data_IF_522403975614
#
_entry.id   IF_522403975614
#
_cell.length_a   1.000
_cell.length_b   1.000
_cell.length_c   1.000
_cell.angle_alpha   90.00
_cell.angle_beta   90.00
_cell.angle_gamma   90.00
#
_symmetry.space_group_name_H-M   'P 1'
#
loop_
_entity.id
_entity.type
_entity.pdbx_description
1 polymer ?
#
# COMPACT_ATOMS: atom_id res chain seq x y z
N UNK A 1 -10.17 -19.27 4.48
CA UNK A 1 -10.84 -19.36 3.77
C UNK A 1 -10.25 -20.62 2.60
N UNK A 2 -10.98 -20.82 1.31
CA UNK A 2 -11.02 -21.71 0.45
C UNK A 2 -10.53 -20.87 -0.65
N UNK A 3 -9.33 -19.82 -0.85
CA UNK A 3 -9.20 -19.14 -2.24
C UNK A 3 -8.01 -20.02 -2.72
N UNK A 4 -8.84 -21.06 -3.95
CA UNK A 4 -7.69 -21.38 -5.14
C UNK A 4 -6.50 -19.87 -5.49
N UNK A 5 -5.28 -19.91 -5.56
CA UNK A 5 -3.98 -19.45 -5.86
C UNK A 5 -3.69 -19.91 -7.05
N UNK A 6 -4.62 -21.55 -7.87
CA UNK A 6 -3.68 -21.62 -9.17
C UNK A 6 -3.96 -20.97 -10.13
N UNK A 7 -4.56 -19.95 -10.33
CA UNK A 7 -4.74 -18.85 -11.13
C UNK A 7 -4.60 -17.31 -11.03
N UNK A 8 -3.78 -17.73 -10.24
CA UNK A 8 -3.48 -15.19 -10.46
C UNK A 8 -3.10 -14.95 -11.52
N UNK A 9 -3.26 -14.12 -12.31
CA UNK A 9 -2.82 -13.42 -12.86
C UNK A 9 -1.59 -12.05 -12.61
N UNK A 10 -1.86 -11.76 -11.19
CA UNK A 10 -1.24 -10.63 -10.87
C UNK A 10 -0.97 -10.71 -9.38
N UNK A 11 0.44 -10.63 -8.67
CA UNK A 11 0.54 -10.35 -7.41
C UNK A 11 1.36 -8.92 -7.58
N UNK A 12 0.25 -8.10 -6.51
CA UNK A 12 1.12 -6.44 -6.11
C UNK A 12 1.60 -6.16 -4.91
N UNK A 13 2.65 -5.69 -5.08
CA UNK A 13 3.60 -6.18 -3.75
C UNK A 13 3.62 -4.29 -3.41
N UNK A 14 3.27 -3.84 -2.34
CA UNK A 14 2.84 -2.38 -1.89
C UNK A 14 4.14 -1.76 -1.51
N UNK A 15 4.87 -2.74 -1.04
CA UNK A 15 6.57 -2.11 -0.70
C UNK A 15 7.31 -2.76 -0.15
N UNK A 16 8.87 -2.87 -0.04
CA UNK A 16 9.54 -3.80 0.51
C UNK A 16 9.78 -4.24 1.78
N UNK A 17 9.14 -3.69 2.46
CA UNK A 17 9.47 -4.06 4.12
C UNK A 17 9.27 -5.81 4.31
N UNK A 18 9.74 -6.83 5.25
CA UNK A 18 10.03 -8.23 5.13
C UNK A 18 8.00 -8.59 5.34
N UNK A 19 7.92 -7.97 6.27
CA UNK A 19 6.25 -8.18 6.78
C UNK A 19 5.14 -7.92 5.85
N UNK A 20 5.24 -7.09 4.85
CA UNK A 20 4.71 -7.09 3.46
C UNK A 20 5.41 -8.02 2.56
N UNK A 21 6.42 -8.53 2.50
CA UNK A 21 7.02 -9.23 1.55
C UNK A 21 7.71 -10.78 1.96
N UNK A 22 7.28 -11.38 3.03
CA UNK A 22 8.23 -12.37 3.66
C UNK A 22 7.29 -13.44 3.13
N UNK A 23 6.40 -13.26 2.97
CA UNK A 23 5.21 -14.43 2.86
C UNK A 23 5.34 -15.07 1.32
N UNK A 24 6.29 -14.60 0.24
CA UNK A 24 6.08 -14.66 -1.24
C UNK A 24 7.24 -15.36 -1.50
N UNK A 25 8.20 -15.87 -0.78
CA UNK A 25 9.30 -17.34 -1.31
C UNK A 25 8.14 -18.25 -0.81
N UNK A 26 7.26 -18.26 0.40
CA UNK A 26 6.28 -19.71 0.60
C UNK A 26 5.15 -19.97 0.12
N UNK A 27 5.13 -18.64 -0.81
CA UNK A 27 3.74 -18.74 -1.80
C UNK A 27 4.26 -19.36 -2.89
N UNK A 28 5.44 -19.00 -3.46
CA UNK A 28 6.21 -18.96 -4.67
C UNK A 28 6.75 -20.63 -5.00
N UNK A 29 6.82 -21.30 -3.49
CA UNK A 29 7.54 -22.98 -2.76
C UNK A 29 6.40 -23.70 -3.09
N UNK A 30 4.90 -23.21 -3.07
CA UNK A 30 3.47 -24.33 -2.34
C UNK A 30 2.87 -23.95 -3.99
N UNK A 31 3.08 -23.13 -4.78
CA UNK A 31 2.40 -22.93 -6.11
C UNK A 31 2.99 -22.76 -7.29
N UNK A 32 2.74 -22.98 -8.33
CA UNK A 32 3.36 -22.78 -9.58
C UNK A 32 2.71 -21.86 -10.11
N UNK A 33 3.51 -20.23 -10.32
CA UNK A 33 2.39 -19.32 -10.76
C UNK A 33 3.88 -18.69 -11.88
N UNK A 34 4.11 -19.73 -12.60
CA UNK A 34 5.21 -19.24 -13.23
C UNK A 34 4.72 -18.46 -14.66
N UNK A 35 3.56 -17.82 -14.75
CA UNK A 35 3.09 -17.07 -15.61
C UNK A 35 2.34 -15.90 -14.98
N UNK A 36 2.11 -15.78 -13.93
CA UNK A 36 1.91 -14.81 -12.68
C UNK A 36 2.54 -13.05 -12.65
N UNK A 37 2.09 -12.55 -12.78
CA UNK A 37 3.03 -10.75 -13.22
C UNK A 37 2.69 -10.30 -12.07
N UNK A 38 4.21 -10.29 -11.43
CA UNK A 38 4.48 -9.39 -10.15
C UNK A 38 4.49 -8.10 -10.60
N UNK A 39 4.03 -7.02 -10.03
CA UNK A 39 3.71 -5.52 -9.91
C UNK A 39 4.37 -4.98 -8.86
N UNK A 40 5.09 -4.10 -9.23
CA UNK A 40 5.77 -3.65 -8.05
C UNK A 40 7.02 -2.10 -8.35
N UNK A 41 7.28 -1.66 -7.22
CA UNK A 41 8.07 -0.47 -7.40
C UNK A 41 10.15 -1.52 -7.20
N UNK A 42 10.86 -0.14 -8.02
CA UNK A 42 11.81 -0.95 -8.48
C UNK A 42 12.56 -0.66 -6.76
N UNK A 43 12.60 -0.03 -6.46
CA UNK A 43 12.94 0.34 -4.82
C UNK A 43 13.02 -0.87 -3.87
N UNK A 44 11.52 -1.31 -4.01
CA UNK A 44 11.42 -3.03 -3.06
C UNK A 44 12.49 -3.88 -3.30
N UNK A 45 13.49 -3.66 -3.91
CA UNK A 45 14.65 -4.93 -4.15
C UNK A 45 15.76 -3.97 -3.33
N UNK A 46 15.85 -3.02 -2.74
CA UNK A 46 16.82 -2.31 -2.20
C UNK A 46 17.37 -2.79 -0.61
N UNK A 47 18.31 -3.23 -0.42
CA UNK A 47 18.83 -3.35 1.49
C UNK A 47 17.72 -2.05 1.84
N UNK A 48 17.07 -2.81 3.06
CA UNK A 48 16.37 -1.90 3.99
C UNK A 48 16.74 -2.35 5.08
N UNK A 49 17.31 -1.43 6.30
CA UNK A 49 17.09 -1.49 7.62
C UNK A 49 16.42 -0.96 8.39
N UNK A 50 16.08 -1.38 9.99
CA UNK A 50 15.71 -0.44 11.30
C UNK A 50 16.45 -0.70 12.68
N UNK A 51 17.15 0.14 12.91
CA UNK A 51 17.97 -0.16 14.09
C UNK A 51 18.94 -1.33 13.77
N UNK A 52 19.38 -0.98 12.61
CA UNK A 52 20.33 -1.99 12.74
C UNK A 52 19.91 -3.41 12.35
N UNK A 53 18.18 -3.74 12.05
CA UNK A 53 17.45 -5.21 11.60
C UNK A 53 17.27 -5.15 10.13
N UNK A 54 17.74 -6.23 9.29
CA UNK A 54 17.25 -6.11 8.17
C UNK A 54 16.02 -6.76 8.20
N UNK A 55 14.96 -4.81 7.46
CA UNK A 55 13.97 -5.45 7.02
C UNK A 55 13.20 -5.50 5.76
N UNK A 56 14.23 -5.71 4.92
CA UNK A 56 14.01 -6.12 3.66
C UNK A 56 13.62 -7.35 3.07
N UNK A 57 12.64 -7.26 1.20
CA UNK A 57 12.41 -8.15 0.96
C UNK A 57 13.60 -9.34 0.86
N UNK A 58 13.15 -10.56 1.11
CA UNK A 58 14.50 -11.75 1.42
C UNK A 58 14.70 -12.50 -0.03
N UNK A 59 13.70 -11.96 -1.39
CA UNK A 59 14.20 -12.55 -2.58
C UNK A 59 14.73 -11.47 -3.67
N UNK A 60 15.58 -11.71 -4.48
CA UNK A 60 16.60 -11.31 -5.14
C UNK A 60 15.57 -11.17 -6.96
N UNK A 61 16.06 -10.21 -7.61
CA UNK A 61 15.06 -9.86 -8.86
C UNK A 61 15.25 -11.17 -9.44
N UNK A 62 16.75 -12.00 -9.42
CA UNK A 62 16.67 -13.25 -10.02
C UNK A 62 16.02 -14.38 -9.63
N UNK A 63 15.76 -14.46 -8.18
CA UNK A 63 14.67 -14.97 -7.76
C UNK A 63 13.04 -14.52 -8.27
N UNK A 64 12.99 -13.83 -8.51
CA UNK A 64 11.81 -13.58 -8.80
C UNK A 64 11.59 -13.70 -10.02
N UNK A 65 12.17 -13.35 -11.12
CA UNK A 65 11.77 -13.09 -12.38
C UNK A 65 12.17 -15.04 -13.11
N UNK A 66 12.91 -15.94 -12.21
CA UNK A 66 12.87 -17.26 -12.34
C UNK A 66 11.56 -18.00 -11.87
N UNK A 67 10.55 -17.18 -11.24
CA UNK A 67 9.30 -17.80 -10.93
C UNK A 67 8.02 -16.94 -11.19
N UNK A 68 8.46 -15.92 -11.60
CA UNK A 68 7.23 -14.77 -12.05
C UNK A 68 7.71 -13.43 -13.11
N UNK A 69 6.30 -13.02 -13.51
CA UNK A 69 6.82 -12.18 -14.64
C UNK A 69 7.26 -10.72 -14.15
N UNK A 70 8.39 -9.85 -13.50
CA UNK A 70 8.15 -8.65 -12.88
C UNK A 70 8.28 -7.41 -13.51
N UNK A 71 7.04 -6.88 -13.59
CA UNK A 71 7.30 -5.33 -13.73
C UNK A 71 7.41 -4.84 -12.94
N UNK A 72 8.55 -4.23 -12.58
CA UNK A 72 9.29 -2.90 -11.95
C UNK A 72 8.98 -1.20 -12.57
N UNK A 73 8.13 -0.74 -11.82
CA UNK A 73 7.75 0.69 -12.86
C UNK A 73 7.81 1.82 -11.42
N UNK A 74 7.96 2.53 -11.55
CA UNK A 74 7.44 4.03 -11.30
C UNK A 74 6.44 4.97 -11.55
N UNK A 75 6.12 4.72 -12.90
CA UNK A 75 4.62 5.68 -12.93
C UNK A 75 3.85 4.41 -12.93
N UNK A 76 2.37 4.81 -12.55
CA UNK A 76 1.03 4.05 -12.95
C UNK A 76 1.15 3.32 -13.46
N UNK A 77 0.48 1.84 -12.93
CA UNK A 77 0.41 0.65 -13.79
C UNK A 77 -1.06 0.29 -13.86
N UNK A 78 -1.68 0.22 -14.83
CA UNK A 78 -3.10 -0.02 -15.52
C UNK A 78 -2.89 -1.69 -15.80
N UNK A 79 -3.99 -2.38 -14.33
CA UNK A 79 -3.84 -3.54 -14.61
C UNK A 79 -5.43 -3.44 -16.13
N UNK A 80 -6.47 -2.91 -15.98
CA UNK A 80 -7.05 -2.73 -16.57
C UNK A 80 -8.04 -1.31 -16.40
N UNK A 81 -8.91 -0.94 -17.37
CA UNK A 81 -9.29 0.49 -17.75
C UNK A 81 -10.13 0.71 -16.11
N UNK A 82 -10.08 0.38 -15.18
CA UNK A 82 -10.46 0.69 -13.91
C UNK A 82 -9.82 0.32 -12.65
N UNK A 83 -8.63 -0.77 -12.89
CA UNK A 83 -7.77 -0.79 -11.65
C UNK A 83 -6.17 -0.56 -11.98
N UNK A 84 -5.51 0.13 -11.26
CA UNK A 84 -4.42 0.97 -11.13
C UNK A 84 -3.55 0.66 -9.93
N UNK A 85 -2.20 0.22 -9.98
CA UNK A 85 -1.05 0.45 -9.54
C UNK A 85 -0.29 1.58 -9.40
N UNK A 86 -0.56 2.57 -8.18
CA UNK A 86 -0.43 4.04 -8.53
C UNK A 86 1.31 4.02 -8.86
N UNK A 87 2.18 3.17 -7.94
CA UNK A 87 3.55 3.21 -8.29
C UNK A 87 4.19 4.33 -6.67
N UNK A 88 4.97 5.07 -7.83
CA UNK A 88 5.65 6.05 -6.94
C UNK A 88 4.74 6.91 -6.25
N UNK A 89 4.32 7.55 -5.26
CA UNK A 89 3.17 8.25 -4.47
C UNK A 89 3.84 9.75 -4.21
N UNK A 90 3.49 10.85 -5.44
CA UNK A 90 3.98 11.93 -5.26
C UNK A 90 3.74 12.89 -3.90
N UNK A 91 4.36 13.48 -3.14
CA UNK A 91 4.46 14.00 -1.94
C UNK A 91 3.55 15.89 -2.00
N UNK A 92 2.47 15.87 -1.66
CA UNK A 92 1.65 16.92 -1.69
C UNK A 92 1.72 17.07 -0.67
N UNK A 93 1.90 16.60 0.40
CA UNK A 93 1.74 16.99 1.79
C UNK A 93 2.80 16.14 2.31
N UNK A 94 4.01 17.15 3.20
CA UNK A 94 5.40 16.14 3.59
C UNK A 94 4.92 15.64 4.85
N UNK A 95 4.27 16.76 5.48
CA UNK A 95 3.98 15.85 7.18
C UNK A 95 3.50 14.51 7.07
N UNK A 96 3.06 14.26 5.79
CA UNK A 96 2.55 12.62 5.80
C UNK A 96 3.65 11.15 6.00
N UNK A 97 4.90 11.91 4.45
CA UNK A 97 5.45 11.09 4.53
C UNK A 97 6.97 10.89 5.51
N UNK A 98 6.96 9.82 6.35
CA UNK A 98 8.05 9.94 7.17
C UNK A 98 9.39 8.92 6.73
N UNK A 99 10.43 9.22 7.36
CA UNK A 99 11.58 8.52 7.83
C UNK A 99 10.74 6.77 8.22
N UNK A 100 11.27 6.17 7.90
CA UNK A 100 10.95 4.30 8.39
C UNK A 100 12.17 3.98 8.12
N UNK A 101 13.43 3.88 9.18
CA UNK A 101 14.69 3.02 8.69
C UNK A 101 15.33 3.68 7.48
N UNK A 102 16.38 3.08 7.11
CA UNK A 102 17.53 3.45 6.58
C UNK A 102 17.28 2.58 5.24
N UNK A 103 18.06 2.95 4.14
CA UNK A 103 17.91 2.30 2.54
C UNK A 103 19.41 2.25 2.02
N UNK A 104 19.83 1.33 1.37
CA UNK A 104 21.05 1.66 0.69
C UNK A 104 20.80 1.39 -0.55
N UNK A 105 21.46 2.87 -0.77
CA UNK A 105 21.55 3.16 -1.76
C UNK A 105 22.50 3.67 -2.48
N UNK A 106 22.36 4.32 -3.77
CA UNK A 106 24.37 5.15 -4.24
C UNK A 106 25.52 4.51 -3.84
N UNK A 107 25.49 3.19 -3.04
CA UNK A 107 26.53 3.15 -1.83
C UNK A 107 26.62 3.38 -0.75
N UNK A 108 26.00 3.59 -0.21
CA UNK A 108 25.26 4.39 1.29
C UNK A 108 24.34 4.18 1.83
N UNK A 109 24.10 3.70 3.31
CA UNK A 109 22.67 3.79 3.86
C UNK A 109 22.12 5.34 3.62
N UNK A 110 21.44 6.08 4.01
CA UNK A 110 20.26 7.02 3.89
C UNK A 110 18.82 6.84 4.53
N UNK A 111 18.51 7.46 4.92
CA UNK A 111 16.93 7.42 5.21
C UNK A 111 16.14 7.27 4.43
N UNK A 112 15.52 6.19 4.52
CA UNK A 112 13.80 5.63 3.89
C UNK A 112 12.79 6.48 3.77
N UNK A 113 12.85 7.01 3.12
CA UNK A 113 11.13 7.48 2.74
C UNK A 113 10.70 6.68 1.61
N UNK A 114 10.65 5.53 2.02
CA UNK A 114 9.89 4.66 1.19
C UNK A 114 9.09 5.35 0.11
N UNK A 115 9.87 5.63 -1.33
CA UNK A 115 9.88 6.04 -2.16
C UNK A 115 8.53 4.47 -2.90
N UNK A 116 8.97 2.84 -2.39
CA UNK A 116 8.14 2.35 -3.20
C UNK A 116 6.97 2.11 -2.58
N UNK A 117 6.51 2.59 -1.64
CA UNK A 117 5.47 2.52 -0.91
C UNK A 117 4.30 3.01 -1.74
N UNK A 118 2.95 2.10 -1.96
CA UNK A 118 2.45 2.56 -2.93
C UNK A 118 1.03 1.51 -2.55
N UNK A 119 -0.34 2.17 -3.69
CA UNK A 119 -1.38 1.49 -3.34
C UNK A 119 -1.93 1.31 -4.76
N UNK A 120 -3.58 0.20 -4.24
CA UNK A 120 -4.09 -0.01 -5.59
C UNK A 120 -5.62 0.83 -5.45
N UNK A 121 -6.00 1.41 -6.48
CA UNK A 121 -7.45 1.83 -7.11
C UNK A 121 -7.89 1.24 -7.57
N UNK A 122 -9.29 0.56 -7.54
CA UNK A 122 -10.37 0.43 -8.28
C UNK A 122 -11.90 1.44 -8.54
N UNK A 123 -11.74 1.66 -9.55
CA UNK A 123 -12.71 1.93 -9.78
C UNK A 123 -14.41 1.98 -10.40
N UNK A 124 -14.74 1.61 -8.75
CA UNK A 124 -16.11 0.93 -8.93
C UNK A 124 -17.48 1.68 -9.78
N UNK A 125 -18.71 0.99 -9.38
CA UNK A 125 -19.78 1.52 -9.44
C UNK A 125 -20.26 2.95 -8.59
N UNK A 126 -19.88 2.71 -7.27
CA UNK A 126 -20.21 3.68 -6.54
C UNK A 126 -18.63 4.71 -6.00
N UNK A 127 -17.92 4.65 -7.14
CA UNK A 127 -16.88 5.03 -6.73
C UNK A 127 -15.19 4.41 -6.17
N UNK A 128 -14.65 5.68 -6.00
CA UNK A 128 -13.18 4.83 -5.93
C UNK A 128 -13.07 3.82 -4.85
N UNK A 129 -12.21 2.86 -5.17
CA UNK A 129 -11.67 2.02 -3.74
C UNK A 129 -10.63 2.14 -3.71
N UNK A 130 -9.48 2.32 -2.59
CA UNK A 130 -8.35 2.52 -2.17
C UNK A 130 -7.59 1.39 -1.43
N UNK A 131 -6.65 0.88 -2.08
CA UNK A 131 -6.55 -0.28 -1.48
C UNK A 131 -4.99 0.07 -0.92
N UNK A 132 -4.45 -0.05 0.39
CA UNK A 132 -3.33 0.33 0.77
C UNK A 132 -2.47 -0.78 1.37
N UNK A 133 -1.52 -0.69 2.15
CA UNK A 133 -0.56 -1.24 3.02
C UNK A 133 -0.27 -0.95 4.35
N UNK A 134 0.82 0.22 3.80
CA UNK A 134 1.21 1.12 5.43
C UNK A 134 1.04 2.59 5.12
N UNK A 135 0.70 2.78 4.06
CA UNK A 135 0.90 4.04 4.19
C UNK A 135 1.85 5.10 4.15
N UNK A 136 3.18 4.64 4.19
CA UNK A 136 4.37 5.30 4.53
C UNK A 136 4.57 6.78 3.95
N UNK A 137 4.17 6.68 2.45
CA UNK A 137 3.96 7.82 1.73
C UNK A 137 2.95 9.04 1.90
N UNK A 138 1.71 8.45 3.06
CA UNK A 138 1.03 8.85 3.40
C UNK A 138 -0.56 9.01 2.20
N UNK A 139 -1.22 8.31 3.83
CA UNK A 139 -2.85 8.58 3.24
C UNK A 139 -3.25 9.62 2.46
N UNK A 140 -3.31 10.85 3.28
CA UNK A 140 -3.46 11.95 2.17
C UNK A 140 -3.03 12.37 0.49
N UNK A 141 -1.38 12.07 0.75
CA UNK A 141 -0.98 11.45 -0.86
C UNK A 141 -1.25 10.66 -1.40
N UNK A 142 -2.21 9.34 -1.17
CA UNK A 142 -2.15 8.69 -2.17
C UNK A 142 -3.59 8.75 -2.33
N UNK A 143 -4.53 9.67 -1.41
CA UNK A 143 -6.05 9.81 -1.72
C UNK A 143 -5.65 11.37 -2.99
N UNK A 144 -5.08 12.00 -3.16
CA UNK A 144 -4.96 13.29 -3.73
C UNK A 144 -4.32 13.01 -5.53
N UNK A 145 -3.27 11.67 -5.45
CA UNK A 145 -2.82 11.09 -6.41
C UNK A 145 -4.00 9.98 -7.19
N UNK A 146 -4.94 9.65 -6.17
CA UNK A 146 -5.90 8.69 -6.78
C UNK A 146 -7.28 9.29 -7.43
N UNK A 147 -7.21 10.47 -7.12
CA UNK A 147 -7.79 12.04 -7.63
C UNK A 147 -7.63 12.52 -8.75
N UNK A 148 -6.03 12.42 -8.81
CA UNK A 148 -6.05 12.85 -10.19
C UNK A 148 -5.68 12.10 -11.20
N UNK A 149 -5.77 10.79 -10.98
CA UNK A 149 -5.75 9.74 -12.09
C UNK A 149 -7.16 9.59 -12.35
N UNK A 150 -8.35 9.86 -12.01
CA UNK A 150 -9.67 9.67 -11.48
C UNK A 150 -10.25 10.97 -10.85
N UNK A 151 -10.38 12.19 -12.19
CA UNK A 151 -10.98 12.82 -11.89
C UNK A 151 -12.71 13.09 -11.19
N UNK A 152 -13.10 13.88 -10.67
CA UNK A 152 -14.66 13.74 -10.58
C UNK A 152 -15.19 12.88 -9.70
N UNK A 153 -14.07 11.59 -9.68
CA UNK A 153 -14.91 10.56 -8.89
C UNK A 153 -14.81 10.53 -7.31
N UNK A 154 -15.72 10.15 -6.78
CA UNK A 154 -16.02 10.15 -5.51
C UNK A 154 -15.27 9.42 -4.97
N UNK A 155 -14.79 9.07 -3.38
CA UNK A 155 -14.27 7.92 -2.98
C UNK A 155 -15.16 7.27 -2.21
N UNK A 156 -15.44 5.86 -2.53
CA UNK A 156 -16.04 4.93 -2.18
C UNK A 156 -15.69 4.59 -0.84
N UNK A 157 -14.44 3.93 -0.59
CA UNK A 157 -14.10 3.45 0.24
C UNK A 157 -12.13 3.25 0.45
N UNK A 158 -12.02 3.76 1.44
CA UNK A 158 -10.20 3.31 1.75
C UNK A 158 -10.03 2.19 2.71
N UNK A 159 -8.81 1.30 2.60
CA UNK A 159 -8.57 -0.09 3.09
C UNK A 159 -7.72 -0.07 3.79
N UNK A 160 -6.82 -0.77 4.90
CA UNK A 160 -5.59 -0.92 4.92
C UNK A 160 -4.97 0.29 5.93
N UNK A 161 -3.73 -0.16 6.31
CA UNK A 161 -3.22 1.01 7.57
C UNK A 161 -2.60 1.81 7.00
N UNK A 162 -2.53 3.41 7.68
CA UNK A 162 -2.17 4.20 7.26
C UNK A 162 -1.21 4.59 8.32
N UNK A 163 -0.34 4.11 8.80
CA UNK A 163 1.03 4.23 9.65
C UNK A 163 0.64 5.70 10.91
N UNK A 164 -0.36 5.55 11.42
CA UNK A 164 -1.29 6.29 12.54
C UNK A 164 -0.58 5.28 13.94
N UNK A 165 0.28 5.69 14.51
CA UNK A 165 0.80 4.76 16.00
C UNK A 165 0.27 5.44 16.97
N UNK A 166 0.43 6.56 16.72
CA UNK A 166 -0.27 7.19 18.20
C UNK A 166 -1.15 8.73 17.80
N UNK A 167 -1.38 9.21 18.93
CA UNK A 167 -2.16 10.28 18.87
C UNK A 167 -1.76 11.43 18.85
N UNK A 168 -1.01 12.38 17.96
CA UNK A 168 0.18 13.26 18.28
C UNK A 168 -0.38 14.50 16.12
N UNK A 169 0.39 15.56 16.32
CA UNK A 169 0.16 16.01 15.22
C UNK A 169 -0.41 15.68 13.85
N UNK A 170 0.63 14.37 13.59
CA UNK A 170 0.36 13.71 12.05
C UNK A 170 -1.35 13.43 11.77
N UNK A 171 -1.79 12.79 13.36
CA UNK A 171 -2.97 12.00 12.58
C UNK A 171 -3.93 12.82 13.00
N UNK A 172 -3.94 14.37 13.69
CA UNK A 172 -4.50 15.36 14.07
C UNK A 172 -4.74 16.09 12.33
N UNK A 173 -3.96 16.48 11.68
CA UNK A 173 -3.83 16.56 9.83
C UNK A 173 -4.31 15.94 9.06
N UNK A 174 -4.11 14.82 9.36
CA UNK A 174 -4.96 13.45 8.81
C UNK A 174 -6.66 13.70 8.78
N UNK A 175 -6.60 13.48 10.18
CA UNK A 175 -8.65 13.63 10.39
C UNK A 175 -8.67 14.93 9.84
N UNK A 176 -8.05 15.95 10.11
CA UNK A 176 -8.89 17.08 9.14
C UNK A 176 -8.76 17.37 7.71
N UNK A 177 -7.67 17.13 7.19
CA UNK A 177 -8.03 16.50 5.69
C UNK A 177 -9.05 15.40 5.49
N UNK A 178 -8.93 14.20 5.86
CA UNK A 178 -9.86 12.94 5.75
C UNK A 178 -11.72 14.16 5.75
N UNK A 179 -11.54 14.33 6.69
CA UNK A 179 -13.27 15.44 6.96
C UNK A 179 -13.66 16.23 6.14
N UNK A 180 -12.49 16.76 5.25
CA UNK A 180 -12.98 17.40 3.72
C UNK A 180 -13.19 16.41 2.46
N UNK A 181 -12.85 15.24 2.80
CA UNK A 181 -12.87 14.60 1.66
C UNK A 181 -14.50 13.57 2.20
N UNK A 182 -15.14 13.63 0.84
CA UNK A 182 -16.25 12.87 0.62
C UNK A 182 -15.91 11.34 0.25
N UNK A 183 -16.31 11.01 1.57
CA UNK A 183 -15.38 9.32 1.79
C UNK A 183 -16.50 8.84 2.10
N UNK A 184 -17.39 7.28 2.17
CA UNK A 184 -18.64 6.93 2.25
C UNK A 184 -18.05 6.33 3.52
N UNK A 185 -16.85 5.19 3.59
CA UNK A 185 -16.38 3.77 4.86
C UNK A 185 -14.94 3.88 4.50
N UNK A 186 -14.47 3.89 5.82
CA UNK A 186 -12.68 3.46 6.00
C UNK A 186 -13.07 2.38 7.06
N UNK A 187 -11.72 1.81 6.22
CA UNK A 187 -11.13 0.34 6.60
C UNK A 187 -10.18 0.47 7.28
N UNK A 188 -9.63 0.89 8.42
CA UNK A 188 -8.29 1.25 8.81
C UNK A 188 -8.01 -0.12 9.72
N UNK A 189 -6.77 -0.83 9.18
CA UNK A 189 -6.11 -2.14 9.40
C UNK A 189 -4.55 -1.94 9.99
N UNK A 190 -3.95 -3.04 10.14
CA UNK A 190 -2.85 -2.98 10.32
C UNK A 190 -1.85 -2.05 11.46
N UNK A 191 -1.14 -0.87 10.36
CA UNK A 191 -0.25 -0.42 11.22
C UNK A 191 -1.48 1.06 11.56
N UNK A 192 -2.38 1.03 12.14
CA UNK A 192 -3.39 1.93 12.34
C UNK A 192 -3.60 1.55 13.56
N UNK A 193 -3.25 2.26 15.16
CA UNK A 193 -3.62 2.40 16.14
C UNK A 193 -5.03 2.47 16.20
N UNK A 194 -5.08 1.54 17.38
CA UNK A 194 -6.41 2.12 18.01
C UNK A 194 -7.10 3.24 18.37
N UNK A 195 -6.29 3.66 19.28
CA UNK A 195 -6.65 5.08 19.99
C UNK A 195 -6.34 6.18 18.47
N UNK A 196 -6.10 5.91 17.41
CA UNK A 196 -6.07 6.41 15.93
C UNK A 196 -7.43 6.54 15.28
N UNK A 197 -7.73 5.44 15.53
CA UNK A 197 -9.22 4.92 15.25
C UNK A 197 -10.46 5.14 15.80
N UNK A 198 -10.44 5.26 17.02
CA UNK A 198 -11.19 6.28 17.86
C UNK A 198 -11.63 7.20 17.91
N UNK A 199 -10.36 8.10 17.21
CA UNK A 199 -10.46 9.49 17.15
C UNK A 199 -10.90 9.61 15.89
N UNK A 200 -10.34 9.28 14.65
CA UNK A 200 -10.72 9.13 13.25
C UNK A 200 -12.70 8.79 13.49
N UNK A 201 -12.83 7.48 14.34
CA UNK A 201 -14.70 7.67 14.44
C UNK A 201 -15.48 8.63 14.91
N UNK A 202 -14.80 9.50 15.45
CA UNK A 202 -15.97 11.05 15.97
C UNK A 202 -15.88 11.30 14.74
N UNK A 203 -15.66 11.80 13.56
CA UNK A 203 -16.05 12.19 12.22
C UNK A 203 -16.01 11.70 11.27
N UNK A 204 -15.78 10.20 11.24
CA UNK A 204 -16.18 9.29 9.88
C UNK A 204 -16.31 8.31 9.84
N UNK A 205 -17.22 7.12 9.08
CA UNK A 205 -17.33 6.04 9.17
C UNK A 205 -16.46 5.19 8.91
N UNK A 206 -16.15 4.58 10.49
CA UNK A 206 -14.78 3.59 10.23
C UNK A 206 -15.59 2.39 10.45
N UNK A 207 -14.74 1.34 9.74
CA UNK A 207 -15.72 -0.46 9.98
C UNK A 207 -14.26 -0.79 10.77
N UNK A 208 -14.45 -2.26 11.30
CA UNK A 208 -13.36 -3.22 11.55
C UNK A 208 -13.33 -4.05 10.56
N UNK A 209 -11.47 -4.23 10.58
CA UNK A 209 -10.72 -5.27 10.01
C UNK A 209 -10.63 -6.76 10.73
N UNK A 210 -11.18 -7.75 10.07
CA UNK A 210 -10.72 -9.08 10.65
C UNK A 210 -10.33 -9.76 9.84
N UNK A 211 -9.87 -10.72 10.29
CA UNK A 211 -9.81 -12.24 9.44
C UNK A 211 -10.85 -12.60 8.75
N UNK A 212 -10.90 -13.20 8.10
CA UNK A 212 -11.87 -13.19 7.07
C UNK A 212 -12.92 -12.34 6.29
N UNK A 213 -12.51 -11.27 6.55
CA UNK A 213 -13.60 -9.91 5.91
C UNK A 213 -13.75 -10.09 4.34
N UNK A 214 -14.84 -10.34 4.33
CA UNK A 214 -14.89 -10.16 2.43
C UNK A 214 -15.87 -8.97 2.29
N UNK A 215 -15.01 -8.27 1.30
CA UNK A 215 -15.94 -6.95 0.17
C UNK A 215 -16.08 -7.34 -1.09
N UNK A 216 -17.79 -6.60 -1.23
CA UNK A 216 -17.41 -6.81 -2.54
C UNK A 216 -17.93 -5.37 -3.32
N UNK A 217 -16.87 -4.91 -4.11
CA UNK A 217 -17.65 -3.75 -5.12
C UNK A 217 -17.77 -3.98 -6.58
N UNK A 218 -19.09 -3.32 -7.29
CA UNK A 218 -19.58 -3.62 -8.32
C UNK A 218 -19.39 -2.22 -9.40
#
# INVERSE_FOLDING_TARGET
MNISLANLDYIVLSHGHSDHTGGLKSLLHKHNLEKTKLIAHPQILYPKRKNNIDIRMSMSFDELSYKLEPILTKEPYWIDDNLVFLSEIPTKFPFERIKVGEVFKDNQWQDDLNFDDSAMVYKGKDGLVIITACSHSGICNIIEYSKSLFPNTKIHSIIGGFHLLKVDDKLRKTIDYLKEQDIDIIYPAHCTCLQAKIQMAKYMNIQEVGVNLKLEFK
#
